data_IF_967257233153
#
_entry.id   IF_967257233153
#
_cell.length_a   1.000
_cell.length_b   1.000
_cell.length_c   1.000
_cell.angle_alpha   90.00
_cell.angle_beta   90.00
_cell.angle_gamma   90.00
#
_symmetry.space_group_name_H-M   'P 1'
#
loop_
_entity.id
_entity.type
_entity.pdbx_description
1 polymer ?
#
# COMPACT_ATOMS: atom_id res chain seq x y z
N UNK A 1 -9.73 -7.41 -24.87
CA UNK A 1 -9.70 -9.15 -24.40
C UNK A 1 -10.30 -9.97 -25.64
N UNK A 2 -9.71 -10.58 -25.36
CA UNK A 2 -9.50 -12.00 -26.67
C UNK A 2 -9.74 -13.36 -26.41
N UNK A 3 -10.11 -14.35 -26.95
CA UNK A 3 -10.31 -15.76 -26.35
C UNK A 3 -9.05 -16.26 -25.71
N UNK A 4 -7.48 -15.96 -26.55
CA UNK A 4 -6.34 -16.10 -25.16
C UNK A 4 -6.97 -15.57 -23.61
N UNK A 5 -7.21 -14.11 -23.62
CA UNK A 5 -7.40 -13.52 -22.29
C UNK A 5 -8.21 -14.68 -21.35
N UNK A 6 -9.25 -15.16 -22.26
CA UNK A 6 -10.18 -16.25 -21.39
C UNK A 6 -9.57 -17.69 -21.09
N UNK A 7 -8.64 -17.97 -22.42
CA UNK A 7 -7.85 -19.14 -21.98
C UNK A 7 -6.94 -19.24 -20.47
N UNK A 8 -6.08 -18.07 -20.40
CA UNK A 8 -5.01 -17.87 -19.67
C UNK A 8 -6.04 -17.69 -18.36
N UNK A 9 -6.82 -17.12 -18.06
CA UNK A 9 -7.72 -17.43 -16.74
C UNK A 9 -8.53 -18.72 -16.67
N UNK A 10 -8.24 -19.18 -17.76
CA UNK A 10 -8.79 -21.24 -17.34
C UNK A 10 -7.86 -21.71 -17.01
N UNK A 11 -6.56 -21.15 -17.68
CA UNK A 11 -5.35 -22.01 -17.19
C UNK A 11 -5.46 -22.05 -15.53
N UNK A 12 -5.14 -20.57 -15.18
CA UNK A 12 -4.51 -20.38 -14.30
C UNK A 12 -6.14 -21.14 -12.90
N UNK A 13 -6.88 -20.69 -13.50
CA UNK A 13 -7.86 -21.65 -12.38
C UNK A 13 -7.69 -22.96 -12.48
N UNK A 14 -7.59 -23.69 -13.45
CA UNK A 14 -6.99 -24.80 -13.54
C UNK A 14 -5.68 -25.36 -12.78
N UNK A 15 -4.67 -24.66 -12.84
CA UNK A 15 -3.15 -25.00 -12.73
C UNK A 15 -2.84 -24.90 -11.12
N UNK A 16 -3.72 -23.34 -10.50
CA UNK A 16 -3.53 -23.31 -9.41
C UNK A 16 -2.26 -22.94 -8.70
N UNK A 17 -0.75 -22.70 -9.75
CA UNK A 17 0.61 -22.31 -9.19
C UNK A 17 0.20 -20.96 -8.78
N UNK A 18 1.73 -20.98 -7.10
CA UNK A 18 2.10 -19.57 -6.90
C UNK A 18 2.75 -18.97 -8.27
N UNK A 19 2.90 -19.29 -9.18
CA UNK A 19 3.76 -18.95 -10.01
C UNK A 19 3.43 -19.29 -11.67
N UNK A 20 3.51 -18.67 -12.55
CA UNK A 20 3.53 -17.22 -12.88
C UNK A 20 2.62 -16.82 -12.34
N UNK A 21 2.66 -15.50 -11.78
CA UNK A 21 1.62 -14.49 -11.62
C UNK A 21 0.52 -13.79 -12.43
N UNK A 22 -0.59 -13.73 -12.02
CA UNK A 22 -1.21 -13.38 -13.10
C UNK A 22 -2.05 -11.69 -12.77
N UNK A 23 -1.71 -10.93 -13.27
CA UNK A 23 -2.44 -9.60 -13.18
C UNK A 23 -3.20 -9.52 -14.68
N UNK A 24 -4.42 -8.80 -14.02
CA UNK A 24 -5.83 -8.64 -15.14
C UNK A 24 -5.80 -6.51 -15.07
N UNK A 25 -5.57 -6.30 -16.30
CA UNK A 25 -6.38 -4.94 -16.72
C UNK A 25 -7.89 -5.14 -16.91
N UNK A 26 -8.72 -4.26 -16.04
CA UNK A 26 -9.86 -4.09 -16.53
C UNK A 26 -10.46 -2.71 -17.00
N UNK A 27 -11.23 -2.09 -17.91
CA UNK A 27 -11.63 -1.22 -18.50
C UNK A 27 -13.11 -1.16 -18.63
N UNK A 28 -13.93 -0.37 -17.48
CA UNK A 28 -15.12 -0.60 -18.33
C UNK A 28 -15.52 -0.07 -19.20
N UNK A 29 -15.14 0.86 -20.33
CA UNK A 29 -16.15 0.89 -21.31
C UNK A 29 -15.42 0.20 -22.50
N UNK A 30 -14.25 -0.69 -22.12
CA UNK A 30 -14.14 -1.42 -23.32
C UNK A 30 -14.05 -3.05 -23.57
N UNK A 31 -13.87 -3.63 -21.51
CA UNK A 31 -14.17 -5.29 -21.78
C UNK A 31 -15.61 -5.47 -21.38
N UNK A 32 -15.91 -6.58 -22.04
CA UNK A 32 -17.38 -7.19 -21.57
C UNK A 32 -17.96 -7.38 -20.20
N UNK A 33 -19.10 -7.66 -19.54
CA UNK A 33 -18.90 -7.89 -18.74
C UNK A 33 -18.92 -9.50 -18.32
N UNK A 34 -19.39 -10.58 -19.40
CA UNK A 34 -18.62 -11.78 -19.60
C UNK A 34 -17.06 -12.18 -19.16
N UNK A 35 -15.93 -11.24 -19.09
CA UNK A 35 -14.87 -11.37 -19.04
C UNK A 35 -14.41 -11.00 -17.23
N UNK A 36 -15.33 -9.79 -16.98
CA UNK A 36 -15.39 -9.45 -15.28
C UNK A 36 -15.82 -10.53 -14.53
N UNK A 37 -16.61 -11.36 -15.19
CA UNK A 37 -17.29 -12.60 -14.57
C UNK A 37 -16.42 -13.28 -14.63
N UNK A 38 -15.61 -14.29 -15.60
CA UNK A 38 -14.52 -14.69 -15.70
C UNK A 38 -13.36 -14.64 -14.73
N UNK A 39 -12.93 -12.96 -14.26
CA UNK A 39 -12.08 -12.57 -13.69
C UNK A 39 -12.61 -13.07 -11.80
N UNK A 40 -14.25 -12.51 -11.96
CA UNK A 40 -14.28 -13.02 -10.62
C UNK A 40 -14.79 -14.37 -9.89
N UNK A 41 -14.30 -15.02 -10.90
CA UNK A 41 -15.06 -17.19 -10.87
C UNK A 41 -13.52 -17.50 -10.20
N UNK A 42 -12.66 -16.64 -10.96
CA UNK A 42 -10.87 -17.13 -10.94
C UNK A 42 -10.74 -16.38 -9.49
N UNK A 43 -10.64 -15.48 -8.86
CA UNK A 43 -10.42 -14.69 -7.94
C UNK A 43 -11.07 -15.59 -6.83
N UNK A 44 -12.09 -16.38 -6.90
CA UNK A 44 -12.95 -17.08 -5.89
C UNK A 44 -12.38 -18.33 -5.08
N UNK A 45 -11.36 -18.81 -6.55
CA UNK A 45 -11.00 -20.30 -6.22
C UNK A 45 -9.45 -19.90 -4.64
N UNK A 46 -9.44 -18.59 -4.43
CA UNK A 46 -8.62 -18.21 -3.48
C UNK A 46 -7.16 -18.56 -3.84
N UNK A 47 -6.68 -18.58 -4.25
CA UNK A 47 -5.13 -18.69 -5.25
C UNK A 47 -4.59 -17.12 -4.88
N UNK A 48 -5.39 -16.41 -4.81
CA UNK A 48 -4.34 -14.61 -4.56
C UNK A 48 -4.77 -14.20 -6.66
N UNK A 49 -5.04 -14.83 -7.32
CA UNK A 49 -5.00 -14.60 -8.98
C UNK A 49 -6.59 -14.62 -9.38
N UNK A 50 -6.71 -13.55 -10.67
CA UNK A 50 -5.73 -12.91 -10.47
C UNK A 50 -5.48 -11.83 -10.04
N UNK A 51 -4.75 -10.34 -9.57
CA UNK A 51 -4.81 -9.54 -9.26
C UNK A 51 -5.28 -8.02 -10.44
N UNK A 52 -6.03 -7.75 -9.42
CA UNK A 52 -7.27 -6.61 -10.57
C UNK A 52 -6.42 -5.63 -10.37
N UNK A 53 -6.43 -4.46 -11.54
CA UNK A 53 -5.97 -3.03 -12.15
C UNK A 53 -6.96 -2.69 -12.79
N UNK A 54 -7.40 -1.07 -12.05
CA UNK A 54 -8.04 -0.58 -13.13
C UNK A 54 -7.21 0.24 -13.96
N UNK A 55 -7.71 0.09 -15.32
CA UNK A 55 -6.76 0.00 -16.63
C UNK A 55 -6.92 1.98 -16.80
N UNK A 56 -7.71 2.51 -16.34
CA UNK A 56 -7.67 4.13 -16.68
C UNK A 56 -7.39 4.72 -15.44
N UNK A 57 -7.43 4.74 -14.43
CA UNK A 57 -6.27 4.52 -13.46
C UNK A 57 -4.56 4.80 -14.16
N UNK A 58 -4.70 3.26 -14.44
CA UNK A 58 -3.00 2.90 -15.10
C UNK A 58 -2.30 3.94 -16.16
N UNK A 59 -3.33 4.07 -17.25
CA UNK A 59 -3.07 4.87 -18.18
C UNK A 59 -3.16 6.12 -17.74
N UNK A 60 -3.36 6.83 -16.64
CA UNK A 60 -3.86 8.26 -15.98
C UNK A 60 -2.39 8.76 -15.53
N UNK A 61 -1.86 7.32 -14.48
CA UNK A 61 -0.67 7.13 -13.88
C UNK A 61 0.39 7.62 -15.35
N UNK A 62 0.61 7.06 -16.18
CA UNK A 62 1.71 7.20 -17.15
C UNK A 62 1.48 8.78 -18.08
N UNK A 63 0.33 9.31 -18.16
CA UNK A 63 0.18 10.81 -18.33
C UNK A 63 0.73 11.28 -17.68
N UNK A 64 0.40 10.96 -16.16
CA UNK A 64 0.88 12.11 -15.31
C UNK A 64 2.60 11.70 -14.92
N UNK A 65 3.32 11.19 -15.68
CA UNK A 65 4.97 11.21 -16.05
C UNK A 65 5.36 11.31 -16.94
N UNK A 66 4.21 12.64 -17.58
CA UNK A 66 4.35 12.32 -19.30
C UNK A 66 4.98 11.46 -20.53
N UNK A 67 4.59 10.54 -20.53
CA UNK A 67 4.14 9.36 -21.17
C UNK A 67 3.03 9.67 -22.58
N UNK A 68 2.72 9.74 -24.29
CA UNK A 68 2.42 9.99 -24.79
C UNK A 68 0.86 9.09 -24.98
N UNK A 69 -0.20 9.51 -24.33
CA UNK A 69 -1.60 8.58 -24.29
C UNK A 69 -1.28 7.30 -25.37
N UNK A 70 -0.91 7.19 -26.39
CA UNK A 70 -0.45 6.11 -27.62
C UNK A 70 0.29 4.94 -26.93
N UNK A 71 1.53 5.61 -26.47
CA UNK A 71 2.34 4.72 -25.24
C UNK A 71 1.11 3.40 -24.15
N UNK A 72 0.59 5.49 -23.64
CA UNK A 72 0.43 4.80 -22.64
C UNK A 72 -1.03 3.74 -22.19
N UNK A 73 -1.78 3.66 -23.34
CA UNK A 73 -2.78 2.29 -23.59
C UNK A 73 -2.05 1.26 -23.44
N UNK A 74 -0.82 1.29 -23.86
CA UNK A 74 0.42 -0.25 -23.83
C UNK A 74 0.87 -0.34 -22.33
N UNK A 75 0.03 0.22 -21.22
CA UNK A 75 0.99 -0.09 -20.11
C UNK A 75 0.89 -1.49 -19.50
N UNK A 76 1.83 -2.42 -18.55
CA UNK A 76 1.27 -2.92 -17.87
C UNK A 76 2.10 -3.16 -16.80
N UNK A 77 1.21 -3.94 -15.62
CA UNK A 77 1.90 -3.84 -14.09
C UNK A 77 3.35 -4.42 -13.99
N UNK A 78 4.49 -4.08 -13.33
CA UNK A 78 5.65 -4.35 -13.24
C UNK A 78 5.81 -4.76 -11.77
N UNK A 79 6.33 -5.87 -11.48
CA UNK A 79 6.44 -6.46 -9.89
C UNK A 79 5.01 -7.01 -9.37
N UNK A 80 4.44 -5.94 -8.65
CA UNK A 80 3.41 -5.79 -8.21
C UNK A 80 2.14 -5.37 -8.31
N UNK A 81 2.07 -3.83 -8.47
CA UNK A 81 1.11 -2.61 -8.75
C UNK A 81 1.74 -1.89 -9.78
N UNK A 82 3.33 -1.75 -9.74
CA UNK A 82 3.99 -0.19 -10.52
C UNK A 82 3.63 -0.11 -11.85
N UNK A 83 3.41 0.62 -12.59
CA UNK A 83 2.83 0.97 -13.96
C UNK A 83 4.29 1.11 -14.88
N UNK A 84 4.42 0.02 -15.78
CA UNK A 84 5.55 0.01 -16.59
C UNK A 84 4.95 -0.11 -18.38
N UNK A 85 6.14 0.70 -18.95
CA UNK A 85 6.27 0.08 -20.81
C UNK A 85 6.99 -0.76 -21.42
N UNK A 86 7.16 -1.52 -21.33
CA UNK A 86 8.18 -3.12 -21.44
C UNK A 86 8.37 -2.69 -23.10
N UNK A 87 10.16 -2.73 -22.37
CA UNK A 87 11.33 -2.70 -23.41
C UNK A 87 11.19 -0.76 -24.09
N UNK A 88 10.47 0.03 -23.26
CA UNK A 88 10.77 1.47 -23.29
C UNK A 88 10.81 1.89 -22.25
N UNK A 89 10.54 1.90 -21.42
CA UNK A 89 10.57 2.68 -19.81
C UNK A 89 11.67 2.07 -18.71
N UNK A 90 13.13 2.90 -18.92
CA UNK A 90 13.53 2.82 -17.91
C UNK A 90 13.10 3.27 -16.37
N UNK A 91 12.69 2.44 -15.55
CA UNK A 91 12.62 2.86 -13.88
C UNK A 91 12.90 2.22 -12.51
N UNK A 92 13.32 2.57 -12.06
CA UNK A 92 13.40 1.81 -10.62
C UNK A 92 12.14 2.22 -10.19
N UNK A 93 11.20 0.72 -9.70
CA UNK A 93 10.07 0.53 -8.80
C UNK A 93 10.40 0.79 -7.35
N UNK A 94 9.84 1.10 -6.56
CA UNK A 94 10.45 0.16 -5.08
C UNK A 94 11.29 0.50 -5.19
N UNK A 95 11.97 1.25 -5.08
CA UNK A 95 13.76 1.78 -5.01
C UNK A 95 13.64 2.38 -3.30
N UNK A 96 12.82 3.12 -2.90
CA UNK A 96 13.26 3.07 -1.11
C UNK A 96 11.95 3.29 -1.16
N UNK A 97 11.82 3.03 0.43
CA UNK A 97 10.74 3.12 1.50
C UNK A 97 10.93 4.24 2.25
N UNK A 98 9.49 4.76 2.45
CA UNK A 98 9.58 5.70 4.33
C UNK A 98 9.01 5.45 5.29
N UNK A 99 8.99 5.54 6.91
CA UNK A 99 7.88 4.72 7.39
C UNK A 99 7.03 5.97 8.43
N UNK A 100 5.86 6.07 7.43
CA UNK A 100 5.00 6.97 7.86
C UNK A 100 4.63 6.71 9.74
N UNK A 101 4.41 5.69 10.15
CA UNK A 101 4.65 4.94 11.71
C UNK A 101 5.56 5.89 12.64
N UNK A 102 6.73 6.16 11.65
CA UNK A 102 7.83 6.45 12.34
C UNK A 102 7.77 7.96 12.77
N UNK A 103 7.02 8.59 11.36
CA UNK A 103 7.04 9.71 11.29
C UNK A 103 6.52 10.44 12.39
N UNK A 104 4.81 9.69 12.90
CA UNK A 104 4.38 10.15 13.77
C UNK A 104 5.09 9.83 15.35
N UNK A 105 5.40 9.01 15.57
CA UNK A 105 6.53 8.99 16.49
C UNK A 105 7.42 9.76 16.91
N UNK A 106 8.09 10.29 15.71
CA UNK A 106 8.86 11.09 15.65
C UNK A 106 8.60 12.75 16.19
N UNK A 107 7.04 13.19 15.70
CA UNK A 107 6.37 14.29 15.92
C UNK A 107 5.94 13.85 17.43
N UNK A 108 5.79 12.94 18.11
CA UNK A 108 5.40 13.08 19.30
C UNK A 108 6.22 12.97 20.62
N UNK A 109 7.88 12.67 19.73
CA UNK A 109 8.33 12.65 20.78
C UNK A 109 10.09 13.52 20.28
N UNK A 110 9.46 14.58 19.57
CA UNK A 110 10.39 15.70 19.21
C UNK A 110 11.64 15.28 18.45
N UNK A 111 11.54 13.96 18.29
CA UNK A 111 12.34 13.54 17.00
C UNK A 111 13.09 12.40 17.66
N UNK A 112 12.50 12.01 18.69
CA UNK A 112 13.48 10.80 19.30
C UNK A 112 12.34 9.00 18.92
N UNK A 113 13.39 8.30 18.61
CA UNK A 113 13.05 6.78 18.74
C UNK A 113 13.03 6.66 20.12
N UNK A 114 11.24 5.90 19.85
CA UNK A 114 11.42 5.01 21.18
C UNK A 114 12.09 3.29 21.28
N UNK A 115 12.30 3.37 21.17
CA UNK A 115 12.72 2.20 20.50
C UNK A 115 14.28 2.32 21.23
N UNK A 116 14.94 3.16 20.17
CA UNK A 116 16.56 3.34 20.57
C UNK A 116 17.05 4.00 21.79
N UNK A 117 16.12 5.03 21.81
CA UNK A 117 15.92 6.41 22.94
C UNK A 117 17.33 7.61 22.42
N UNK A 118 17.46 7.42 21.28
CA UNK A 118 18.15 8.37 20.62
C UNK A 118 17.53 10.17 19.64
N UNK A 119 17.97 10.72 19.74
CA UNK A 119 17.86 11.46 18.66
C UNK A 119 17.73 11.13 17.43
N UNK A 120 16.91 10.24 17.15
CA UNK A 120 16.39 10.20 15.26
C UNK A 120 16.14 10.69 13.83
N UNK A 121 15.73 11.96 14.15
CA UNK A 121 14.94 12.88 13.41
C UNK A 121 15.50 14.34 13.87
N UNK A 122 15.04 15.25 13.38
CA UNK A 122 14.94 16.25 13.61
C UNK A 122 13.64 16.90 14.86
N UNK A 123 14.88 18.00 15.77
CA UNK A 123 13.27 18.37 16.57
C UNK A 123 12.45 19.38 15.88
N UNK A 124 11.07 18.60 16.05
CA UNK A 124 9.74 19.83 15.78
C UNK A 124 9.34 20.29 16.62
N UNK A 125 9.53 20.40 17.98
CA UNK A 125 9.01 21.01 19.06
C UNK A 125 8.25 19.80 20.50
N UNK A 126 8.06 20.24 21.28
CA UNK A 126 7.46 19.37 22.91
C UNK A 126 5.77 19.64 22.35
N UNK A 127 5.49 18.39 21.77
CA UNK A 127 4.37 18.07 21.45
C UNK A 127 2.98 18.82 22.58
N UNK A 128 3.25 18.35 23.69
CA UNK A 128 2.54 19.19 24.98
C UNK A 128 2.37 20.60 24.78
N UNK A 129 3.86 21.78 24.45
CA UNK A 129 3.03 22.71 23.99
C UNK A 129 2.01 23.14 22.59
N UNK A 130 1.68 22.30 22.06
CA UNK A 130 0.66 22.53 20.76
C UNK A 130 -0.14 22.52 21.49
N UNK A 131 -0.91 24.16 20.96
CA UNK A 131 -1.98 24.37 21.13
C UNK A 131 -3.02 24.10 20.39
N UNK A 132 -2.86 24.20 18.79
CA UNK A 132 -3.69 23.06 18.01
C UNK A 132 -3.45 22.17 17.33
N UNK A 133 -4.52 21.47 16.79
CA UNK A 133 -3.91 20.18 15.72
C UNK A 133 -3.13 20.88 14.91
N UNK A 134 -2.83 22.12 14.49
CA UNK A 134 -2.53 22.31 12.98
C UNK A 134 -0.76 22.09 13.04
N UNK A 135 -0.74 22.36 14.49
CA UNK A 135 0.65 22.85 14.81
C UNK A 135 1.39 21.32 14.86
N UNK A 136 0.39 20.24 15.79
CA UNK A 136 0.61 18.87 15.50
C UNK A 136 1.05 18.24 14.51
N UNK A 137 0.03 18.65 13.07
CA UNK A 137 0.06 17.77 11.74
C UNK A 137 1.14 18.72 11.09
N UNK A 138 1.57 20.27 11.32
CA UNK A 138 2.66 20.12 10.67
C UNK A 138 4.28 19.66 11.26
N UNK A 139 3.79 19.55 12.45
CA UNK A 139 5.38 18.59 12.87
C UNK A 139 4.83 17.06 12.27
N UNK A 140 4.34 16.66 12.01
CA UNK A 140 4.16 15.30 11.73
C UNK A 140 4.59 15.60 9.95
N UNK A 141 4.21 16.36 9.10
CA UNK A 141 4.92 16.59 8.05
C UNK A 141 5.84 16.75 7.89
N UNK A 142 6.65 17.65 9.42
CA UNK A 142 8.19 17.82 8.88
C UNK A 142 8.87 16.87 9.42
N UNK A 143 8.47 15.97 10.12
CA UNK A 143 9.11 14.78 10.54
C UNK A 143 8.55 13.95 9.06
N UNK A 144 7.98 13.61 7.99
CA UNK A 144 7.61 12.88 6.79
C UNK A 144 8.57 13.91 6.10
N UNK A 145 8.67 15.25 5.93
CA UNK A 145 10.14 15.88 4.92
C UNK A 145 11.28 15.58 4.96
N UNK A 146 11.63 15.10 6.48
CA UNK A 146 13.22 14.96 7.06
C UNK A 146 13.08 12.76 6.49
N UNK A 147 12.66 12.65 6.55
CA UNK A 147 12.45 11.32 6.22
C UNK A 147 12.80 10.61 4.54
N UNK A 148 11.99 11.84 3.89
CA UNK A 148 11.61 11.66 2.52
C UNK A 148 13.10 12.13 2.03
N UNK A 149 13.84 13.13 2.53
CA UNK A 149 14.86 13.79 2.34
C UNK A 149 16.41 12.95 2.72
N UNK A 150 16.03 12.03 3.88
CA UNK A 150 16.82 10.83 3.67
C UNK A 150 17.29 9.88 2.74
N UNK A 151 15.59 9.49 3.02
CA UNK A 151 15.66 8.73 1.63
C UNK A 151 15.95 8.67 0.37
N UNK A 152 15.38 10.18 -0.31
CA UNK A 152 16.18 10.30 -1.44
C UNK A 152 17.38 10.36 -1.58
N UNK A 153 18.12 10.82 0.00
CA UNK A 153 19.84 11.12 -0.49
C UNK A 153 20.81 9.83 -0.78
N UNK A 154 19.65 8.74 -0.12
CA UNK A 154 20.03 7.30 0.01
C UNK A 154 20.03 7.27 -1.42
N UNK A 155 18.75 7.13 -2.47
CA UNK A 155 18.45 6.42 -3.35
C UNK A 155 19.65 7.17 -4.21
N UNK A 156 20.09 8.76 -4.33
CA UNK A 156 20.98 9.57 -5.35
C UNK A 156 22.52 8.45 -4.86
N UNK A 157 22.79 8.17 -4.22
CA UNK A 157 24.26 7.36 -3.65
C UNK A 157 23.61 5.76 -5.07
N UNK A 158 22.74 5.21 -4.30
CA UNK A 158 22.39 4.17 -5.11
C UNK A 158 22.61 4.41 -6.33
N UNK A 159 22.16 5.50 -7.13
CA UNK A 159 22.16 5.96 -8.81
C UNK A 159 23.29 6.01 -9.19
N UNK A 160 24.31 6.52 -8.18
CA UNK A 160 25.53 6.93 -8.39
C UNK A 160 26.50 5.59 -8.70
N UNK A 161 26.25 4.26 -7.72
CA UNK A 161 26.90 3.59 -7.84
C UNK A 161 26.59 2.83 -8.95
N UNK A 162 24.96 2.82 -9.66
CA UNK A 162 24.12 1.89 -10.27
C UNK A 162 24.80 2.33 -11.81
N UNK A 163 25.16 3.90 -11.76
CA UNK A 163 25.69 4.13 -12.83
C UNK A 163 27.33 4.33 -13.32
N UNK A 164 27.98 3.54 -12.70
CA UNK A 164 28.91 2.95 -12.69
C UNK A 164 28.98 1.44 -13.21
N UNK A 165 27.69 1.11 -13.16
CA UNK A 165 27.30 -0.38 -13.91
C UNK A 165 26.97 -0.63 -15.66
N UNK A 166 27.59 -1.28 -16.07
CA UNK A 166 26.46 -1.61 -17.31
C UNK A 166 26.09 -2.71 -17.74
N UNK A 167 24.95 -2.60 -18.15
CA UNK A 167 24.13 -3.76 -18.64
C UNK A 167 24.00 -4.31 -19.99
N UNK A 168 24.98 -4.32 -21.22
CA UNK A 168 24.49 -4.29 -22.39
C UNK A 168 23.32 -5.58 -23.03
N UNK A 169 23.37 -6.14 -21.92
CA UNK A 169 22.44 -7.91 -22.71
C UNK A 169 20.94 -7.03 -22.05
N UNK A 170 20.75 -6.32 -21.17
CA UNK A 170 19.42 -5.64 -20.55
C UNK A 170 19.18 -4.46 -21.68
N UNK A 171 20.26 -3.80 -22.13
CA UNK A 171 20.09 -2.44 -23.02
C UNK A 171 19.61 -3.06 -24.41
N UNK A 172 20.04 -4.46 -25.03
CA UNK A 172 19.36 -4.76 -26.45
C UNK A 172 17.73 -4.83 -26.35
N UNK A 173 17.58 -5.52 -24.98
CA UNK A 173 16.05 -5.51 -24.93
C UNK A 173 15.35 -4.17 -24.76
N UNK A 174 15.87 -3.31 -24.74
CA UNK A 174 15.41 -1.80 -24.85
C UNK A 174 15.10 -1.26 -25.69
N UNK A 175 14.02 -0.50 -26.35
CA UNK A 175 13.92 0.51 -27.32
C UNK A 175 14.58 1.93 -26.94
N UNK A 176 15.70 2.17 -28.18
CA UNK A 176 16.45 3.43 -28.31
C UNK A 176 18.16 3.22 -27.62
N UNK A 177 18.17 2.05 -26.68
CA UNK A 177 19.63 1.80 -25.88
C UNK A 177 20.69 1.72 -27.26
N UNK A 178 19.90 1.23 -28.31
CA UNK A 178 20.98 0.91 -29.48
C UNK A 178 21.25 1.90 -30.00
N UNK A 179 20.03 1.94 -30.37
CA UNK A 179 20.12 3.61 -31.74
C UNK A 179 21.13 4.91 -30.96
N UNK A 180 20.88 5.09 -30.11
CA UNK A 180 21.29 6.11 -29.31
C UNK A 180 22.81 5.87 -28.23
N UNK A 181 23.64 4.14 -28.84
CA UNK A 181 24.30 3.68 -28.33
C UNK A 181 24.79 3.91 -27.21
N UNK A 182 23.47 4.34 -25.58
CA UNK A 182 23.50 4.15 -24.91
C UNK A 182 22.76 3.02 -23.79
N UNK A 183 24.00 3.45 -22.77
CA UNK A 183 23.27 1.93 -21.91
C UNK A 183 22.09 2.14 -20.88
N UNK A 184 21.36 0.88 -20.87
CA UNK A 184 19.86 1.52 -20.07
C UNK A 184 20.41 1.88 -18.56
N UNK A 185 21.44 1.09 -18.10
CA UNK A 185 21.44 1.87 -16.51
C UNK A 185 22.13 3.92 -16.59
N UNK A 186 22.24 4.20 -18.31
CA UNK A 186 22.58 5.59 -18.36
C UNK A 186 21.60 6.47 -18.85
N UNK A 187 20.02 5.54 -19.21
CA UNK A 187 19.20 6.34 -19.48
C UNK A 187 19.15 5.77 -20.97
N UNK A 188 19.46 5.36 -21.64
CA UNK A 188 19.38 4.47 -23.18
C UNK A 188 18.09 4.44 -23.52
N UNK A 189 17.30 3.94 -22.71
CA UNK A 189 15.49 3.86 -23.24
C UNK A 189 15.15 4.78 -23.65
N UNK A 190 13.55 4.42 -24.07
CA UNK A 190 13.08 5.63 -24.38
C UNK A 190 12.62 6.60 -23.72
N UNK A 191 12.02 5.84 -22.40
CA UNK A 191 11.61 7.11 -21.04
C UNK A 191 12.18 6.41 -19.77
N UNK A 192 12.74 7.56 -19.59
CA UNK A 192 13.45 7.55 -18.60
C UNK A 192 12.82 8.03 -17.34
N UNK A 193 12.31 7.57 -16.35
CA UNK A 193 11.96 8.13 -15.06
C UNK A 193 12.44 8.17 -13.90
N UNK A 194 12.30 8.86 -13.04
CA UNK A 194 13.10 9.00 -11.56
C UNK A 194 12.48 7.73 -10.81
N UNK A 195 13.10 7.72 -9.65
CA UNK A 195 12.95 6.57 -8.96
C UNK A 195 11.88 6.57 -7.83
N UNK A 196 11.42 5.14 -7.64
CA UNK A 196 10.35 5.06 -7.14
C UNK A 196 10.49 5.26 -5.75
N UNK A 197 9.08 6.22 -4.73
CA UNK A 197 9.39 6.30 -3.13
C UNK A 197 8.25 5.31 -2.71
N UNK A 198 8.49 4.64 -1.86
CA UNK A 198 6.87 4.40 -1.23
C UNK A 198 6.86 4.64 0.01
N UNK A 199 5.18 4.60 0.13
CA UNK A 199 5.51 5.33 1.79
C UNK A 199 4.16 4.18 2.22
N UNK A 200 4.93 3.30 3.07
CA UNK A 200 4.40 2.35 4.29
C UNK A 200 3.53 2.75 5.64
N UNK A 201 2.77 2.29 6.08
CA UNK A 201 1.90 2.58 7.25
C UNK A 201 0.95 3.60 7.13
N UNK A 202 -0.21 3.67 5.88
CA UNK A 202 -1.16 4.89 5.60
C UNK A 202 -1.56 4.63 6.62
N UNK A 203 -2.54 3.82 6.87
CA UNK A 203 -4.05 3.75 8.07
C UNK A 203 -3.34 4.48 9.63
N UNK A 204 -1.94 3.84 9.72
CA UNK A 204 -1.28 4.31 11.17
C UNK A 204 -0.79 5.91 11.19
N UNK A 205 -0.68 6.60 10.20
CA UNK A 205 -0.95 7.75 10.02
C UNK A 205 -1.95 8.26 10.35
N UNK A 206 -2.91 7.89 9.19
CA UNK A 206 -4.25 8.87 9.00
C UNK A 206 -5.24 8.38 10.65
N UNK A 207 -4.73 7.21 11.10
CA UNK A 207 -5.82 6.53 12.29
C UNK A 207 -5.25 7.57 13.61
N UNK A 208 -3.49 7.47 13.69
CA UNK A 208 -3.08 8.41 14.29
C UNK A 208 -3.29 9.89 14.66
N UNK A 209 -3.29 10.48 13.77
CA UNK A 209 -3.79 11.81 13.05
C UNK A 209 -5.32 12.66 13.71
N UNK A 210 -6.00 11.62 12.91
CA UNK A 210 -7.67 11.61 13.31
C UNK A 210 -7.97 11.68 15.16
N UNK A 211 -6.97 10.48 15.84
CA UNK A 211 -6.84 10.34 16.54
C UNK A 211 -6.72 11.34 17.89
N UNK A 212 -6.00 11.76 17.62
CA UNK A 212 -5.17 13.21 18.43
C UNK A 212 -5.67 14.09 18.31
N UNK A 213 -5.99 14.59 17.06
CA UNK A 213 -7.40 15.57 16.33
C UNK A 213 -8.75 15.87 17.25
N UNK A 214 -8.92 14.53 17.76
CA UNK A 214 -10.38 14.45 18.07
C UNK A 214 -9.93 14.31 19.67
N UNK A 215 -9.26 13.18 20.24
CA UNK A 215 -8.89 12.88 22.31
C UNK A 215 -8.26 14.03 22.48
N UNK A 216 -7.69 14.76 22.10
CA UNK A 216 -6.51 16.16 22.33
C UNK A 216 -7.06 17.59 22.25
N UNK A 217 -7.28 17.83 20.91
CA UNK A 217 -7.63 19.09 20.28
C UNK A 217 -8.98 19.63 20.76
N UNK A 218 -10.26 18.71 20.07
CA UNK A 218 -11.27 19.03 19.80
C UNK A 218 -12.39 18.49 20.54
N UNK A 219 -11.88 17.47 21.53
CA UNK A 219 -12.73 16.73 22.72
C UNK A 219 -12.13 17.20 23.61
N UNK A 220 -10.82 17.37 23.86
CA UNK A 220 -10.44 17.59 24.79
C UNK A 220 -10.66 16.56 26.36
N UNK A 221 -10.58 14.97 25.67
CA UNK A 221 -10.67 13.85 26.58
C UNK A 221 -9.44 13.64 27.13
N UNK A 222 -8.33 13.83 26.61
CA UNK A 222 -6.89 13.09 27.15
C UNK A 222 -6.28 14.85 26.92
N UNK A 223 -5.03 14.48 27.71
CA UNK A 223 -3.96 15.66 27.59
C UNK A 223 -3.36 15.00 26.60
N UNK A 224 -2.32 15.53 26.26
CA UNK A 224 -1.26 15.28 25.42
C UNK A 224 -0.21 14.48 26.30
N UNK A 225 0.11 14.89 27.08
CA UNK A 225 1.00 14.55 28.17
C UNK A 225 0.56 13.09 28.75
N UNK A 226 -0.45 12.76 29.15
CA UNK A 226 -1.34 11.67 29.20
C UNK A 226 -1.16 10.66 28.25
N UNK A 227 -1.58 10.84 26.74
CA UNK A 227 -1.26 10.22 25.31
C UNK A 227 0.09 9.94 25.81
N UNK A 228 0.74 10.25 26.04
CA UNK A 228 2.51 10.26 25.56
C UNK A 228 2.64 9.37 26.54
N UNK A 229 2.23 9.60 27.80
CA UNK A 229 2.97 8.06 29.23
C UNK A 229 1.92 6.56 28.99
N UNK A 230 0.68 6.80 28.18
CA UNK A 230 0.17 5.57 28.15
C UNK A 230 0.85 5.30 26.25
N UNK A 231 1.01 6.01 25.94
CA UNK A 231 2.17 5.00 24.35
C UNK A 231 3.40 5.09 25.27
N UNK A 232 4.12 5.30 25.84
CA UNK A 232 5.54 4.73 26.37
C UNK A 232 4.97 3.64 27.20
N UNK A 233 4.09 3.51 28.01
CA UNK A 233 3.52 1.89 28.78
C UNK A 233 3.00 1.23 27.79
N UNK A 234 2.49 1.42 26.76
CA UNK A 234 2.38 0.58 25.37
C UNK A 234 0.72 0.09 25.79
N UNK A 235 0.02 1.37 26.47
CA UNK A 235 -1.20 1.48 27.16
C UNK A 235 -1.18 0.43 28.28
N UNK A 236 -0.33 0.06 29.23
CA UNK A 236 -0.55 -0.76 29.95
C UNK A 236 -0.82 0.27 31.31
N UNK A 237 -1.86 0.11 31.91
CA UNK A 237 -2.20 0.75 32.92
C UNK A 237 -3.19 2.04 32.71
N UNK A 238 -3.25 2.15 31.03
CA UNK A 238 -3.58 3.12 30.24
C UNK A 238 -4.76 2.52 29.62
N UNK A 239 -5.58 1.56 29.73
CA UNK A 239 -6.59 0.85 28.84
C UNK A 239 -8.00 2.09 29.07
N UNK A 240 -8.19 2.61 29.52
CA UNK A 240 -9.20 3.74 28.90
C UNK A 240 -8.88 4.22 28.01
N UNK A 241 -7.61 4.68 28.08
CA UNK A 241 -6.88 5.90 26.54
C UNK A 241 -6.58 4.89 25.32
N UNK A 242 -6.52 3.65 25.64
CA UNK A 242 -6.32 2.55 24.17
C UNK A 242 -7.91 2.21 23.88
N UNK A 243 -8.53 2.36 24.82
CA UNK A 243 -10.00 1.99 24.51
C UNK A 243 -10.40 3.51 23.79
N UNK A 244 -10.40 5.03 24.17
CA UNK A 244 -10.35 5.91 23.40
C UNK A 244 -10.06 5.85 22.18
N UNK A 245 -8.60 5.68 21.97
CA UNK A 245 -7.87 5.66 20.75
C UNK A 245 -8.17 4.42 19.55
N UNK A 246 -8.90 3.41 20.25
CA UNK A 246 -10.11 2.71 19.60
C UNK A 246 -10.67 2.66 19.41
N UNK A 247 -12.08 3.49 19.80
CA UNK A 247 -12.68 4.33 19.23
C UNK A 247 -12.99 5.68 18.67
N UNK A 248 -11.68 5.85 18.27
CA UNK A 248 -12.06 6.94 17.34
C UNK A 248 -12.01 6.95 15.81
N UNK A 249 -12.92 7.66 15.49
CA UNK A 249 -12.66 7.39 13.52
C UNK A 249 -11.72 6.63 12.97
N UNK A 250 -12.12 5.86 11.98
CA UNK A 250 -10.99 4.75 11.35
C UNK A 250 -11.11 5.19 9.96
N UNK A 251 -10.00 5.24 9.50
CA UNK A 251 -9.28 4.77 8.06
C UNK A 251 -10.26 3.74 7.21
N UNK A 252 -10.94 3.32 6.25
CA UNK A 252 -11.39 2.52 6.02
C UNK A 252 -13.04 2.09 6.03
N UNK A 253 -13.34 3.06 7.03
CA UNK A 253 -14.80 3.38 7.51
C UNK A 253 -15.98 4.56 6.84
N UNK A 254 -15.02 4.79 5.69
CA UNK A 254 -16.00 6.31 5.09
C UNK A 254 -16.62 7.52 5.73
N UNK A 255 -15.81 7.48 7.01
CA UNK A 255 -16.07 8.97 7.85
C UNK A 255 -15.74 9.89 6.76
N UNK A 256 -16.09 10.88 6.67
CA UNK A 256 -15.94 12.17 5.61
C UNK A 256 -14.78 13.00 6.38
N UNK A 257 -14.54 13.39 7.78
CA UNK A 257 -13.12 13.94 8.18
C UNK A 257 -12.48 13.33 7.92
N UNK A 258 -12.10 11.77 8.57
CA UNK A 258 -11.03 11.01 7.64
C UNK A 258 -10.38 10.89 6.81
N UNK A 259 -11.59 11.08 5.83
CA UNK A 259 -11.63 11.15 4.49
C UNK A 259 -10.95 12.22 3.75
N UNK A 260 -11.66 13.28 3.75
CA UNK A 260 -11.02 14.35 3.73
C UNK A 260 -9.24 14.55 4.02
N UNK A 261 -8.99 14.31 5.35
CA UNK A 261 -7.74 14.46 6.21
C UNK A 261 -6.81 13.45 5.54
N UNK A 262 -7.04 12.08 4.29
CA UNK A 262 -6.51 11.46 3.95
C UNK A 262 -6.14 11.89 2.77
N UNK A 263 -7.11 12.65 1.81
CA UNK A 263 -7.06 13.32 0.54
C UNK A 263 -5.41 14.23 0.77
N UNK A 264 -5.87 15.17 2.06
CA UNK A 264 -4.87 16.15 2.04
C UNK A 264 -3.27 15.93 1.56
N UNK A 265 -3.23 14.90 3.01
CA UNK A 265 -1.75 14.12 3.35
C UNK A 265 -1.36 13.36 2.33
N UNK A 266 -2.02 12.77 1.34
CA UNK A 266 -1.41 11.92 0.14
C UNK A 266 -1.26 13.21 -0.73
N UNK A 267 -2.19 14.06 -1.08
CA UNK A 267 -1.96 15.03 -1.65
C UNK A 267 -0.18 15.80 -1.82
N UNK A 268 0.10 16.28 -0.31
CA UNK A 268 0.68 16.98 0.29
C UNK A 268 2.19 15.62 -0.19
N UNK A 269 2.28 14.58 0.19
CA UNK A 269 3.46 13.21 0.53
C UNK A 269 3.54 13.46 -1.19
N UNK A 270 2.59 13.03 -2.29
CA UNK A 270 3.09 13.51 -3.67
C UNK A 270 3.63 14.09 -4.25
N UNK A 271 3.01 16.11 -3.67
CA UNK A 271 4.05 17.09 -4.06
C UNK A 271 5.21 16.88 -3.58
N UNK A 272 5.40 16.66 -2.16
CA UNK A 272 6.65 16.53 -1.88
C UNK A 272 8.00 15.82 -2.47
N UNK A 273 7.45 14.71 -2.79
CA UNK A 273 8.07 13.44 -3.56
C UNK A 273 8.16 13.90 -4.52
N UNK A 274 7.32 14.15 -5.59
CA UNK A 274 7.27 15.10 -6.74
C UNK A 274 8.39 16.06 -6.85
N UNK A 275 8.63 16.86 -6.05
CA UNK A 275 9.55 18.25 -5.55
C UNK A 275 11.05 17.49 -5.92
N UNK A 276 11.76 16.18 -6.16
CA UNK A 276 12.86 15.64 -5.71
C UNK A 276 12.97 15.53 -7.33
N UNK A 277 14.35 15.02 -7.67
CA UNK A 277 14.59 14.89 -9.40
C UNK A 277 15.66 13.81 -9.28
N UNK A 278 15.66 12.51 -9.65
CA UNK A 278 17.01 11.66 -9.67
C UNK A 278 17.80 12.55 -11.01
N UNK A 279 18.82 11.46 -11.75
CA UNK A 279 19.37 11.67 -12.50
C UNK A 279 18.52 11.70 -14.01
N UNK A 280 17.58 11.28 -13.81
CA UNK A 280 16.58 10.57 -14.95
C UNK A 280 15.06 11.37 -14.96
N UNK A 281 15.17 12.04 -14.08
CA UNK A 281 13.34 12.26 -13.64
C UNK A 281 13.15 13.05 -12.24
N UNK A 282 11.80 13.39 -12.22
CA UNK A 282 11.38 13.49 -11.24
C UNK A 282 10.85 12.53 -10.22
N UNK A 283 11.23 12.14 -9.44
CA UNK A 283 10.86 10.77 -8.65
C UNK A 283 9.23 11.08 -8.00
N UNK A 284 8.81 9.33 -8.14
CA UNK A 284 7.99 8.95 -8.68
C UNK A 284 7.30 8.22 -7.23
N UNK A 285 5.92 8.63 -6.46
CA UNK A 285 5.38 8.72 -5.49
C UNK A 285 4.91 7.06 -5.48
N UNK A 286 4.98 5.96 -4.58
CA UNK A 286 3.84 4.92 -4.73
C UNK A 286 3.55 4.38 -3.18
N UNK A 287 2.75 3.49 -2.90
CA UNK A 287 2.10 2.78 -1.86
C UNK A 287 1.91 1.28 -1.85
N UNK A 288 3.04 0.98 -1.86
CA UNK A 288 3.43 -0.56 -1.71
C UNK A 288 4.32 -1.57 -1.15
N UNK A 289 4.09 -2.05 0.19
CA UNK A 289 5.08 -2.59 1.30
C UNK A 289 5.82 -3.56 1.00
N UNK A 290 5.20 -4.47 0.08
CA UNK A 290 5.72 -5.88 -0.58
C UNK A 290 5.28 -6.46 1.05
N UNK A 291 6.32 -6.49 2.04
CA UNK A 291 6.02 -7.06 3.02
C UNK A 291 6.51 -6.06 4.59
N UNK A 292 7.06 -4.98 3.45
CA UNK A 292 8.08 -3.92 4.50
C UNK A 292 7.23 -3.29 5.94
N UNK A 293 6.07 -3.57 5.44
CA UNK A 293 4.74 -3.10 6.61
C UNK A 293 5.68 -3.98 8.22
N UNK A 294 5.89 -5.48 7.75
CA UNK A 294 6.20 -5.83 9.18
C UNK A 294 7.56 -5.80 9.75
N UNK A 295 8.64 -5.35 9.09
CA UNK A 295 10.08 -4.93 9.83
C UNK A 295 10.00 -3.26 10.24
N UNK A 296 9.17 -2.68 9.29
CA UNK A 296 9.32 -1.25 9.79
C UNK A 296 8.23 -0.98 11.39
N UNK A 297 6.96 -1.58 10.85
CA UNK A 297 6.91 -2.40 12.27
C UNK A 297 6.78 -2.47 13.50
N UNK A 298 8.14 -3.50 13.47
CA UNK A 298 9.45 -3.52 14.46
C UNK A 298 10.30 -2.46 15.29
N UNK A 299 10.68 -1.08 14.12
CA UNK A 299 10.96 0.02 14.75
C UNK A 299 10.25 0.74 15.27
N UNK A 300 8.49 0.85 15.17
CA UNK A 300 7.52 2.12 15.56
C UNK A 300 7.28 1.35 16.96
N UNK A 301 7.09 2.08 18.19
CA UNK A 301 6.16 2.19 19.27
C UNK A 301 5.07 2.15 19.00
N UNK A 302 4.29 2.26 20.11
CA UNK A 302 2.60 2.09 20.12
C UNK A 302 2.59 3.53 19.52
N UNK A 303 1.19 3.80 18.68
CA UNK A 303 0.54 4.94 18.08
C UNK A 303 -0.77 5.15 18.70
N UNK A 304 -1.08 6.66 18.47
CA UNK A 304 -2.68 6.58 19.22
C UNK A 304 -3.64 6.39 17.56
N UNK A 305 -3.53 6.01 17.18
CA UNK A 305 -4.15 4.96 16.31
C UNK A 305 -4.92 3.67 16.96
N UNK A 306 -4.24 3.39 18.44
CA UNK A 306 -4.49 2.28 18.80
C UNK A 306 -3.73 0.92 19.02
N UNK A 307 -3.01 1.03 18.32
CA UNK A 307 -1.44 -0.09 17.36
C UNK A 307 -0.45 0.14 18.74
N UNK A 308 -0.63 -1.13 18.94
CA UNK A 308 0.82 -1.65 20.35
C UNK A 308 1.98 -1.85 19.73
N UNK A 309 3.14 -0.94 20.78
CA UNK A 309 4.00 -1.15 20.23
C UNK A 309 4.86 -2.85 19.28
N UNK A 310 5.40 -2.42 18.20
CA UNK A 310 6.46 -3.59 17.49
C UNK A 310 5.29 -4.58 16.89
N UNK A 311 4.51 -4.04 16.71
CA UNK A 311 3.83 -4.87 15.67
C UNK A 311 3.64 -4.25 14.26
N UNK A 312 2.98 -4.94 13.07
CA UNK A 312 3.05 -4.65 11.67
C UNK A 312 2.08 -3.25 11.32
N UNK A 313 2.81 -2.24 10.81
CA UNK A 313 2.22 -1.49 9.86
C UNK A 313 0.98 -1.94 9.43
N UNK A 314 -0.09 -1.16 9.00
CA UNK A 314 -1.14 -1.49 7.81
C UNK A 314 -0.36 -1.54 6.86
N UNK A 315 -0.68 -2.17 5.60
CA UNK A 315 -0.25 -3.14 4.52
C UNK A 315 -0.78 -1.86 3.46
N UNK A 316 -0.22 -1.75 2.15
CA UNK A 316 -0.42 -0.64 1.45
C UNK A 316 -1.51 0.25 1.56
N UNK A 317 -2.35 0.67 0.68
CA UNK A 317 -3.62 1.32 1.67
C UNK A 317 -4.47 0.75 2.03
N UNK A 318 -4.22 -0.40 2.30
CA UNK A 318 -5.41 -1.04 2.97
C UNK A 318 -5.60 -0.47 4.60
N UNK A 319 -6.65 -0.77 5.57
CA UNK A 319 -7.01 -0.28 6.51
C UNK A 319 -6.10 -0.80 7.38
N UNK A 320 -5.77 -0.60 8.93
CA UNK A 320 -5.17 -1.11 9.74
C UNK A 320 -6.28 -2.26 10.45
N UNK A 321 -5.43 -3.73 10.37
CA UNK A 321 -5.92 -5.10 10.95
C UNK A 321 -7.04 -5.28 12.18
N UNK A 322 -8.24 -4.97 11.35
CA UNK A 322 -9.49 -5.28 12.06
C UNK A 322 -10.66 -4.09 12.51
N UNK A 323 -10.28 -3.41 12.08
CA UNK A 323 -10.48 -1.44 11.95
C UNK A 323 -11.54 -1.27 10.91
N UNK A 324 -11.27 -1.74 9.83
CA UNK A 324 -12.24 -1.76 8.92
C UNK A 324 -14.29 -2.39 8.93
N UNK A 325 -14.91 -1.99 10.03
CA UNK A 325 -16.02 -2.39 10.26
C UNK A 325 -17.48 -2.34 9.54
N UNK A 326 -17.08 -1.51 8.75
CA UNK A 326 -18.40 -0.51 7.87
C UNK A 326 -18.57 -1.52 6.28
N UNK A 327 -17.68 -2.45 5.97
CA UNK A 327 -17.85 -3.27 5.03
C UNK A 327 -16.88 -2.90 3.58
N UNK A 328 -16.62 -4.07 3.13
CA UNK A 328 -15.73 -3.58 1.57
C UNK A 328 -16.00 -2.50 0.71
N UNK A 329 -17.23 -1.54 1.17
CA UNK A 329 -18.07 -0.93 -0.01
C UNK A 329 -17.21 0.57 0.74
N UNK A 330 -17.09 0.50 1.90
CA UNK A 330 -16.29 1.82 2.79
C UNK A 330 -15.26 2.09 2.62
N UNK A 331 -14.43 0.53 2.68
CA UNK A 331 -13.12 0.56 2.58
C UNK A 331 -12.83 1.20 0.89
N UNK A 332 -13.34 0.91 -0.02
CA UNK A 332 -13.11 1.98 -1.14
C UNK A 332 -13.29 3.10 -1.46
N UNK A 333 -14.81 3.50 -1.06
CA UNK A 333 -14.68 4.88 -0.58
C UNK A 333 -13.92 5.69 0.09
N UNK A 334 -13.14 5.52 1.34
CA UNK A 334 -12.10 5.68 2.07
C UNK A 334 -10.93 5.80 0.93
N UNK A 335 -10.64 4.37 0.56
CA UNK A 335 -9.68 4.75 0.00
C UNK A 335 -9.27 5.58 -1.81
N UNK A 336 -10.85 6.20 -2.04
CA UNK A 336 -10.85 6.71 -3.39
C UNK A 336 -10.41 8.18 -3.18
N UNK A 337 -10.00 8.72 -1.88
CA UNK A 337 -9.63 10.01 -1.71
C UNK A 337 -7.93 10.13 -1.43
N UNK A 338 -7.70 8.94 -1.86
CA UNK A 338 -6.29 8.96 -2.48
C UNK A 338 -5.77 9.22 -3.42
N UNK A 339 -4.76 10.58 -3.90
CA UNK A 339 -4.78 10.51 -5.64
C UNK A 339 -4.20 9.39 -6.63
N UNK A 340 -4.88 8.46 -6.77
CA UNK A 340 -4.27 7.20 -7.14
C UNK A 340 -3.44 7.67 -8.58
N UNK A 341 -3.98 8.35 -9.41
CA UNK A 341 -3.39 8.64 -10.53
C UNK A 341 -2.12 9.57 -10.35
N UNK A 342 -1.65 9.88 -9.69
CA UNK A 342 -0.32 10.71 -9.20
C UNK A 342 0.47 9.45 -8.56
N UNK A 343 -0.08 8.60 -7.99
CA UNK A 343 0.93 7.28 -7.16
C UNK A 343 1.65 6.38 -8.33
N UNK A 344 2.31 7.35 -8.95
CA UNK A 344 2.77 6.30 -10.17
C UNK A 344 3.41 5.11 -9.81
N UNK A 345 3.73 4.54 -9.11
CA UNK A 345 4.64 3.36 -8.50
C UNK A 345 3.72 2.60 -8.13
N UNK A 346 1.96 2.71 -8.15
CA UNK A 346 1.08 1.96 -7.91
C UNK A 346 0.33 2.47 -6.16
N UNK A 347 -0.68 2.00 -6.43
CA UNK A 347 -1.48 1.73 -4.69
C UNK A 347 -1.64 0.04 -4.62
N UNK A 348 -1.51 -0.26 -3.61
CA UNK A 348 -1.82 -1.85 -3.22
C UNK A 348 -3.16 -1.93 -1.99
N UNK A 349 -4.39 -2.30 -2.63
CA UNK A 349 -5.18 -2.65 -1.66
C UNK A 349 -5.03 -4.28 -1.49
N UNK A 350 -5.33 -5.03 -0.21
CA UNK A 350 -5.38 -6.20 0.07
C UNK A 350 -7.27 -6.27 0.62
N UNK A 351 -7.42 -7.27 0.40
CA UNK A 351 -9.07 -7.78 0.72
C UNK A 351 -8.71 -9.14 0.84
N UNK A 352 -9.58 -9.41 2.08
CA UNK A 352 -9.12 -10.88 2.38
C UNK A 352 -11.38 -11.30 2.85
N UNK A 353 -11.74 -12.15 2.13
CA UNK A 353 -12.81 -12.91 1.83
C UNK A 353 -12.81 -14.21 2.74
N UNK A 354 -13.82 -14.11 3.62
CA UNK A 354 -14.11 -15.24 4.08
C UNK A 354 -14.57 -16.64 3.00
N UNK A 355 -14.88 -17.99 3.73
CA UNK A 355 -15.35 -19.24 2.75
C UNK A 355 -17.14 -18.79 2.70
N UNK A 356 -18.23 -18.40 3.92
CA UNK A 356 -19.27 -17.99 3.58
C UNK A 356 -19.15 -16.95 2.74
N UNK A 357 -18.44 -15.95 1.87
CA UNK A 357 -18.65 -14.87 0.63
C UNK A 357 -18.39 -15.82 -0.05
N UNK A 358 -17.49 -16.65 -0.33
CA UNK A 358 -17.17 -17.61 -1.83
C UNK A 358 -18.04 -18.44 -1.90
N UNK A 359 -18.79 -18.93 -0.89
CA UNK A 359 -19.94 -19.92 -1.26
C UNK A 359 -21.74 -19.68 -1.48
N UNK A 360 -21.20 -18.16 -1.18
CA UNK A 360 -23.14 -17.39 -1.35
C UNK A 360 -23.15 -17.33 -2.80
N UNK A 361 -24.44 -17.91 -2.91
CA UNK A 361 -25.26 -18.28 -4.34
C UNK A 361 -25.10 -16.96 -4.93
N UNK A 362 -25.16 -15.75 -4.92
CA UNK A 362 -24.74 -14.45 -5.12
C UNK A 362 -23.14 -14.04 -5.63
N UNK A 363 -22.66 -14.53 -4.79
CA UNK A 363 -20.99 -13.87 -4.73
C UNK A 363 -20.32 -13.40 -5.59
N UNK A 364 -20.30 -14.58 -6.69
CA UNK A 364 -19.42 -14.04 -8.05
C UNK A 364 -20.78 -12.61 -8.65
N UNK A 365 -21.64 -12.42 -8.83
CA UNK A 365 -22.61 -10.97 -9.07
C UNK A 365 -21.77 -10.10 -8.02
N UNK A 366 -21.98 -9.73 -6.80
CA UNK A 366 -21.62 -9.32 -5.80
C UNK A 366 -20.08 -8.78 -6.08
N UNK A 367 -19.45 -9.53 -6.06
CA UNK A 367 -17.29 -9.29 -6.36
C UNK A 367 -17.92 -8.56 -7.68
N UNK A 368 -18.41 -8.74 -9.04
CA UNK A 368 -18.27 -7.98 -10.23
C UNK A 368 -19.38 -6.78 -9.84
N UNK A 369 -19.93 -6.33 -8.64
CA UNK A 369 -20.64 -5.03 -8.50
C UNK A 369 -19.49 -4.43 -8.03
N UNK A 370 -18.45 -4.43 -7.16
CA UNK A 370 -17.11 -4.41 -6.10
C UNK A 370 -16.31 -3.93 -6.66
N UNK A 371 -15.82 -5.01 -8.04
CA UNK A 371 -15.04 -4.43 -9.09
C UNK A 371 -15.19 -3.22 -9.59
N UNK A 372 -16.55 -3.49 -10.43
CA UNK A 372 -17.20 -1.83 -10.99
C UNK A 372 -16.88 -0.72 -10.15
N UNK A 373 -17.23 -1.08 -8.65
CA UNK A 373 -17.36 0.23 -7.84
C UNK A 373 -15.80 0.77 -7.70
N UNK A 374 -15.13 -0.28 -7.27
CA UNK A 374 -13.43 0.00 -7.49
C UNK A 374 -13.21 0.76 -8.66
N UNK A 375 -13.13 0.32 -10.11
CA UNK A 375 -13.50 1.17 -10.84
C UNK A 375 -13.74 2.62 -11.15
N UNK A 376 -15.24 2.60 -10.84
CA UNK A 376 -15.91 4.10 -11.05
C UNK A 376 -15.41 4.31 -9.56
N UNK A 377 -15.25 4.59 -8.80
CA UNK A 377 -14.29 5.44 -7.74
C UNK A 377 -12.78 6.04 -8.04
N UNK A 378 -12.12 5.56 -8.99
CA UNK A 378 -10.86 5.92 -9.14
C UNK A 378 -9.80 4.68 -8.72
N UNK A 379 -9.78 4.26 -7.97
CA UNK A 379 -9.18 2.94 -7.40
C UNK A 379 -8.68 2.40 -8.29
N UNK A 380 -7.14 2.17 -7.97
CA UNK A 380 -6.18 1.49 -9.25
C UNK A 380 -5.99 -0.34 -9.04
N UNK A 381 -5.95 -0.31 -7.68
CA UNK A 381 -5.66 -1.96 -7.27
C UNK A 381 -6.79 -2.87 -6.44
N UNK A 382 -6.75 -4.11 -6.86
CA UNK A 382 -7.04 -4.78 -5.59
C UNK A 382 -6.49 -6.06 -5.53
N UNK A 383 -6.19 -6.67 -4.67
CA UNK A 383 -5.85 -7.84 -4.75
C UNK A 383 -6.52 -9.18 -3.19
N UNK A 384 -6.85 -10.31 -3.92
CA UNK A 384 -8.16 -11.13 -2.68
C UNK A 384 -7.04 -12.19 -2.18
N UNK A 385 -7.34 -12.49 -0.59
CA UNK A 385 -7.24 -13.66 0.01
C UNK A 385 -8.74 -14.08 0.12
N UNK A 386 -9.28 -15.60 0.07
CA UNK A 386 -9.88 -16.03 -0.02
C UNK A 386 -10.08 -17.34 0.98
N UNK A 387 -9.80 -16.95 1.90
CA UNK A 387 -10.12 -17.81 2.68
C UNK A 387 -10.35 -17.49 4.94
N UNK A 388 -10.07 -18.70 5.77
CA UNK A 388 -10.46 -18.40 6.77
C UNK A 388 -9.83 -18.22 7.42
N UNK A 389 -9.92 -17.37 8.35
CA UNK A 389 -9.09 -17.48 9.60
C UNK A 389 -8.59 -18.43 10.77
N UNK A 390 -9.51 -19.44 10.71
CA UNK A 390 -9.43 -21.13 11.42
C UNK A 390 -8.47 -21.50 10.36
N UNK A 391 -8.45 -21.90 9.29
CA UNK A 391 -7.65 -22.64 8.21
C UNK A 391 -6.36 -22.16 8.38
N UNK A 392 -6.22 -20.36 8.14
CA UNK A 392 -5.11 -20.03 8.91
C UNK A 392 -4.06 -20.64 10.28
N UNK A 393 -4.78 -20.19 11.24
CA UNK A 393 -4.75 -20.33 12.54
C UNK A 393 -4.34 -21.97 12.43
N UNK A 394 -4.96 -22.69 12.00
CA UNK A 394 -4.17 -24.06 11.56
C UNK A 394 -3.28 -24.27 11.26
N UNK A 395 -2.88 -24.30 9.92
CA UNK A 395 -2.00 -24.35 8.99
C UNK A 395 -1.03 -23.55 9.86
N UNK A 396 -0.78 -22.62 10.61
CA UNK A 396 0.43 -21.84 11.79
C UNK A 396 0.58 -23.23 11.97
N UNK A 397 -0.26 -23.80 12.95
CA UNK A 397 0.42 -25.04 14.31
C UNK A 397 0.61 -26.21 13.16
N UNK A 398 -0.09 -26.68 12.30
CA UNK A 398 -0.06 -27.88 11.76
C UNK A 398 0.59 -27.75 10.32
N UNK A 399 1.80 -26.95 10.03
CA UNK A 399 1.98 -26.45 8.90
C UNK A 399 2.37 -27.84 7.47
N UNK A 400 2.60 -28.86 8.37
CA UNK A 400 2.84 -30.12 7.83
C UNK A 400 1.17 -30.73 6.77
N UNK A 401 0.40 -30.58 7.23
CA UNK A 401 -1.09 -30.81 6.70
C UNK A 401 -1.19 -29.59 5.59
N UNK A 402 -0.77 -28.19 5.51
CA UNK A 402 -0.72 -27.22 4.65
C UNK A 402 -0.18 -27.11 3.88
N UNK A 403 0.93 -27.83 3.32
CA UNK A 403 2.20 -27.59 2.64
C UNK A 403 1.37 -26.52 1.71
N UNK A 404 0.51 -27.54 0.50
CA UNK A 404 -0.22 -26.56 -0.79
C UNK A 404 -0.74 -25.01 -0.38
N UNK A 405 -1.23 -24.88 0.83
CA UNK A 405 -1.66 -23.41 0.69
C UNK A 405 -1.51 -22.20 0.53
N UNK A 406 -1.82 -21.34 -0.80
CA UNK A 406 -1.45 -20.32 -0.93
C UNK A 406 -2.11 -19.40 -0.34
N UNK A 407 -1.43 -18.27 0.14
CA UNK A 407 -2.09 -17.09 0.08
C UNK A 407 -0.93 -15.70 -0.57
N UNK A 408 -2.13 -14.33 -0.50
CA UNK A 408 -1.33 -13.07 -1.66
C UNK A 408 -1.43 -12.49 -0.27
N UNK A 409 0.25 -11.95 -0.18
CA UNK A 409 1.06 -11.02 0.35
C UNK A 409 0.73 -9.85 0.64
N UNK A 410 1.58 -9.75 -0.62
CA UNK A 410 1.62 -8.12 -0.91
C UNK A 410 1.96 -7.57 -2.38
N UNK A 411 1.58 -8.14 -3.10
CA UNK A 411 1.79 -8.26 -4.94
C UNK A 411 2.20 -9.25 -4.99
N UNK A 412 2.87 -10.17 -4.12
CA UNK A 412 3.08 -12.05 -4.66
C UNK A 412 2.14 -12.73 -3.73
N UNK A 413 2.32 -13.58 -4.66
CA UNK A 413 1.37 -15.00 -3.92
C UNK A 413 2.60 -15.80 -3.50
N UNK A 414 2.46 -16.59 -2.02
CA UNK A 414 3.43 -17.76 -1.56
C UNK A 414 2.32 -18.73 -0.80
N UNK A 415 3.31 -19.90 -0.85
CA UNK A 415 3.01 -20.78 0.58
C UNK A 415 2.91 -20.19 1.85
N UNK A 416 1.70 -19.91 2.82
CA UNK A 416 1.53 -19.96 3.76
C UNK A 416 2.68 -20.52 4.96
N UNK A 417 2.56 -21.56 4.83
CA UNK A 417 3.47 -22.28 5.98
C UNK A 417 5.09 -22.07 5.45
N UNK A 418 5.88 -21.79 4.37
CA UNK A 418 7.20 -20.87 4.07
C UNK A 418 6.90 -19.65 4.53
N UNK A 419 6.44 -18.72 4.98
CA UNK A 419 6.16 -17.21 5.54
C UNK A 419 6.65 -17.38 6.62
N UNK A 420 7.58 -16.24 7.22
CA UNK A 420 8.11 -15.91 8.59
C UNK A 420 6.50 -15.49 9.31
N UNK A 421 6.94 -15.96 10.57
CA UNK A 421 5.25 -15.94 11.55
C UNK A 421 5.15 -14.34 11.59
N UNK A 422 5.90 -13.99 11.76
CA UNK A 422 5.39 -12.13 11.85
C UNK A 422 4.01 -12.04 10.74
N UNK A 423 4.68 -12.29 9.15
CA UNK A 423 3.79 -12.11 8.34
C UNK A 423 2.70 -13.26 8.16
N UNK A 424 2.69 -14.06 8.84
CA UNK A 424 1.52 -15.47 8.60
C UNK A 424 0.53 -14.19 10.25
N UNK A 425 1.15 -13.83 11.44
CA UNK A 425 0.49 -13.16 11.92
C UNK A 425 -0.40 -11.99 11.69
N UNK A 426 0.21 -11.63 10.17
CA UNK A 426 0.10 -10.17 9.55
C UNK A 426 -1.25 -10.66 9.16
N UNK A 427 -1.47 -11.39 8.39
CA UNK A 427 -2.38 -12.62 7.57
C UNK A 427 -3.39 -12.75 7.96
N UNK A 428 -3.05 -13.58 9.27
CA UNK A 428 -4.59 -13.81 10.21
C UNK A 428 -5.62 -12.56 10.70
N UNK A 429 -4.38 -11.95 11.02
CA UNK A 429 -4.86 -10.31 11.80
C UNK A 429 -5.74 -9.63 10.93
N UNK A 430 -5.98 -9.48 9.53
CA UNK A 430 -5.97 -9.28 8.64
C UNK A 430 -7.83 -9.08 8.20
N UNK A 431 -8.70 -7.70 8.55
CA UNK A 431 -10.32 -8.72 8.44
C UNK A 431 -10.86 -9.22 7.59
N UNK A 432 -11.74 -10.47 8.15
CA UNK A 432 -12.05 -10.88 7.00
C UNK A 432 -13.62 -10.63 7.01
N UNK A 433 -13.99 -10.51 5.47
CA UNK A 433 -15.45 -10.09 4.89
C UNK A 433 -16.12 -11.49 4.54
N UNK A 434 -17.48 -11.66 5.08
CA UNK A 434 -18.35 -12.31 5.39
C UNK A 434 -19.19 -11.96 3.76
N UNK A 435 -19.17 -10.32 3.93
CA UNK A 435 -20.07 -9.71 2.70
C UNK A 435 -20.15 -8.17 2.01
N UNK A 436 -20.32 -8.13 0.95
CA UNK A 436 -19.74 -6.72 0.50
C UNK A 436 -20.20 -5.31 1.16
N UNK A 437 -21.56 -5.53 1.43
CA UNK A 437 -22.24 -4.20 1.78
C UNK A 437 -22.01 -4.46 3.91
#
# INVERSE_FOLDING_TARGET
VNDVSYLILQATAEVQLYQPSLSVRYNMAKNPSSFLKKIAEVIKLGTGFPAFHNDEVGIEMLLNKGIPLKEAYNWNPCGCVETNLEGKQRCYTAYADFNLGSAVEFALLNGKSRKYGIQASEATGDPTAFNTYEEFEEAVKEQIRYELRGTVASSHVCDDIGFQRVVPALSLSFYECVENAKDYAWGGAKYNLGNGIDAIGVADLINSLIAVKKLVFDEKKVTMQRLLDALDANFVGYEDVKKMCDEAPKYGNDDDEVNELTGDMFCFIADYIESFHSKFGKMTPGILPVSGNTPFGLEVGALPSGRLAWKPLADGVSPNQGTDTEGMGAVLKSISHIPHGRFNQGTLLNVKMDTVFRDSPNSTKELMNYLRSLCSLGVFHTQFNVIDTETLKEAQKHPEDYNGLLVRVAGYTAYFTELGKEVQDDIISRTSHSNIC
#
